data_IF_880033806336
#
_entry.id   IF_880033806336
#
_cell.length_a   1.000
_cell.length_b   1.000
_cell.length_c   1.000
_cell.angle_alpha   90.00
_cell.angle_beta   90.00
_cell.angle_gamma   90.00
#
_symmetry.space_group_name_H-M   'P 1'
#
loop_
_entity.id
_entity.type
_entity.pdbx_description
1 polymer ?
#
# COMPACT_ATOMS: atom_id res chain seq x y z
N UNK A 1 -31.63 22.76 18.20
CA UNK A 1 -30.91 21.14 18.32
C UNK A 1 -30.87 21.35 17.04
N UNK A 2 -31.12 21.33 15.40
CA UNK A 2 -30.52 21.31 14.31
C UNK A 2 -29.98 22.22 14.11
N UNK A 3 -30.15 23.47 14.61
CA UNK A 3 -28.41 24.21 13.49
C UNK A 3 -27.10 23.73 14.41
N UNK A 4 -27.12 23.37 15.55
CA UNK A 4 -25.62 22.42 15.55
C UNK A 4 -25.39 21.62 15.10
N UNK A 5 -26.38 20.72 14.31
CA UNK A 5 -25.50 19.44 13.56
C UNK A 5 -25.06 19.91 11.81
N UNK A 6 -25.66 21.19 11.40
CA UNK A 6 -25.48 21.76 10.28
C UNK A 6 -23.96 22.58 10.37
N UNK A 7 -23.59 23.19 11.42
CA UNK A 7 -22.26 23.64 11.50
C UNK A 7 -20.89 22.61 11.77
N UNK A 8 -21.34 21.10 12.27
CA UNK A 8 -20.44 20.10 12.24
C UNK A 8 -20.63 20.03 10.81
N UNK A 9 -21.08 19.79 9.77
CA UNK A 9 -21.27 19.23 8.19
C UNK A 9 -20.47 20.21 7.49
N UNK A 10 -20.63 21.71 7.91
CA UNK A 10 -19.97 22.42 6.64
C UNK A 10 -18.25 22.79 7.78
N UNK A 11 -17.81 22.55 8.62
CA UNK A 11 -16.28 22.63 9.00
C UNK A 11 -15.85 21.52 8.94
N UNK A 12 -16.43 19.85 8.27
CA UNK A 12 -15.99 18.72 7.66
C UNK A 12 -15.22 18.77 6.16
N UNK A 13 -16.12 19.86 5.40
CA UNK A 13 -15.69 20.25 4.35
C UNK A 13 -14.82 21.39 3.83
N UNK A 14 -14.30 21.89 4.90
CA UNK A 14 -13.50 22.51 4.25
C UNK A 14 -11.79 22.15 4.68
N UNK A 15 -11.96 20.86 5.17
CA UNK A 15 -10.31 20.15 5.51
C UNK A 15 -10.31 19.31 4.01
N UNK A 16 -10.62 19.13 3.09
CA UNK A 16 -9.47 18.36 2.21
C UNK A 16 -8.96 19.29 1.60
N UNK A 17 -7.90 19.55 0.92
CA UNK A 17 -6.92 20.18 0.14
C UNK A 17 -7.39 20.10 -1.37
N UNK A 18 -7.77 21.20 -1.59
CA UNK A 18 -7.74 21.14 -3.20
C UNK A 18 -6.38 20.77 -3.81
N UNK A 19 -5.72 19.62 -4.23
CA UNK A 19 -4.67 19.14 -4.90
C UNK A 19 -4.85 19.80 -6.34
N UNK A 20 -4.53 20.67 -6.51
CA UNK A 20 -4.24 21.73 -7.57
C UNK A 20 -3.14 21.05 -8.56
N UNK A 21 -4.11 20.08 -9.14
CA UNK A 21 -3.10 19.50 -10.51
C UNK A 21 -2.19 20.23 -11.26
N UNK A 22 -1.08 20.39 -10.64
CA UNK A 22 -0.06 20.82 -12.06
C UNK A 22 -0.36 19.91 -13.38
N UNK A 23 -0.73 20.79 -14.42
CA UNK A 23 -0.18 20.21 -15.76
C UNK A 23 1.07 19.96 -15.87
N UNK A 24 1.88 18.84 -15.59
CA UNK A 24 3.01 18.54 -16.35
C UNK A 24 2.90 17.34 -17.86
N UNK A 25 3.77 18.75 -18.75
CA UNK A 25 3.74 18.51 -19.95
C UNK A 25 3.71 16.53 -20.25
N UNK A 26 3.00 15.84 -20.78
CA UNK A 26 2.59 14.38 -21.13
C UNK A 26 3.65 14.58 -21.74
N UNK A 27 4.17 13.54 -21.19
CA UNK A 27 5.32 12.29 -22.26
C UNK A 27 4.41 11.25 -22.90
N UNK A 28 4.54 10.76 -23.77
CA UNK A 28 3.59 10.51 -24.56
C UNK A 28 4.06 8.50 -24.46
N UNK A 29 2.95 8.23 -23.15
CA UNK A 29 3.15 7.24 -22.29
C UNK A 29 2.75 5.81 -22.93
N UNK A 30 1.90 5.99 -24.42
CA UNK A 30 1.15 5.00 -24.97
C UNK A 30 1.67 3.95 -25.79
N UNK A 31 2.99 3.51 -25.32
CA UNK A 31 3.55 2.28 -25.77
C UNK A 31 4.85 2.31 -24.91
N UNK A 32 5.13 2.63 -23.55
CA UNK A 32 5.44 1.96 -22.35
C UNK A 32 5.01 1.47 -21.61
N UNK A 33 3.91 1.87 -20.73
CA UNK A 33 2.99 1.68 -19.96
C UNK A 33 1.25 2.01 -19.95
N UNK A 34 0.45 0.96 -20.94
CA UNK A 34 -0.85 1.13 -21.36
C UNK A 34 -1.55 1.23 -20.40
N UNK A 35 -1.37 0.69 -19.28
CA UNK A 35 -1.77 0.91 -18.46
C UNK A 35 -1.68 1.67 -17.18
N UNK A 36 -0.92 2.70 -16.81
CA UNK A 36 0.19 3.79 -16.27
C UNK A 36 -1.34 5.17 -16.08
N UNK A 37 -1.61 5.25 -14.93
CA UNK A 37 -2.18 6.64 -14.91
C UNK A 37 -1.06 8.07 -15.21
N UNK A 38 -1.76 8.68 -15.63
CA UNK A 38 -1.50 10.55 -15.90
C UNK A 38 -0.56 10.63 -14.64
N UNK A 39 0.65 10.41 -13.86
CA UNK A 39 1.17 11.08 -13.27
C UNK A 39 2.03 9.84 -12.57
N UNK A 40 2.17 8.77 -12.92
CA UNK A 40 2.84 7.34 -12.53
C UNK A 40 4.14 7.71 -12.78
N UNK A 41 5.09 7.18 -11.95
CA UNK A 41 7.07 7.54 -12.44
C UNK A 41 7.11 6.40 -12.73
N UNK A 42 6.49 4.98 -12.35
CA UNK A 42 6.60 3.63 -12.44
C UNK A 42 5.73 3.02 -12.42
N UNK A 43 5.99 1.74 -13.20
CA UNK A 43 4.97 0.32 -12.85
C UNK A 43 5.66 -0.99 -13.16
N UNK A 44 5.10 -1.97 -13.09
CA UNK A 44 5.47 -3.05 -12.59
C UNK A 44 5.11 -4.11 -13.72
N UNK A 45 5.97 -4.33 -15.02
CA UNK A 45 5.43 -5.33 -16.00
C UNK A 45 5.07 -6.78 -15.50
N UNK A 46 5.60 -7.45 -14.79
CA UNK A 46 5.63 -8.55 -14.30
C UNK A 46 6.23 -8.77 -12.56
N UNK A 47 4.92 -9.61 -11.86
CA UNK A 47 5.38 -9.46 -10.57
C UNK A 47 4.76 -10.91 -10.56
N UNK A 48 5.98 -12.16 -10.18
CA UNK A 48 5.62 -13.30 -10.19
C UNK A 48 5.83 -13.66 -8.47
N UNK A 49 5.26 -14.73 -7.85
CA UNK A 49 5.31 -15.05 -6.24
C UNK A 49 5.18 -16.78 -6.82
N UNK A 50 6.21 -17.53 -6.61
CA UNK A 50 6.26 -18.75 -6.33
C UNK A 50 6.10 -19.22 -4.54
N UNK A 51 5.31 -19.77 -4.31
CA UNK A 51 5.01 -20.74 -2.75
C UNK A 51 4.70 -21.83 -2.85
N UNK A 52 6.35 -22.26 -2.00
CA UNK A 52 6.10 -23.67 -1.67
C UNK A 52 6.30 -23.52 -0.15
N UNK A 53 5.10 -24.55 -0.05
CA UNK A 53 4.62 -25.08 1.51
C UNK A 53 5.76 -26.01 2.31
N UNK A 54 6.16 -25.90 3.22
CA UNK A 54 6.65 -26.56 3.90
C UNK A 54 5.30 -27.66 5.16
N UNK A 55 6.33 -29.11 5.69
CA UNK A 55 5.79 -29.85 6.56
C UNK A 55 5.41 -29.10 8.02
N UNK A 56 6.22 -27.92 8.65
CA UNK A 56 5.43 -26.94 9.72
C UNK A 56 4.28 -26.30 9.21
N UNK A 57 4.01 -25.75 8.15
CA UNK A 57 2.74 -24.41 7.94
C UNK A 57 3.44 -23.50 7.17
N UNK A 58 4.74 -23.38 7.95
CA UNK A 58 5.76 -22.22 6.44
C UNK A 58 5.94 -22.33 5.50
N UNK A 59 6.15 -21.55 5.11
CA UNK A 59 6.30 -21.34 3.39
C UNK A 59 7.66 -21.41 3.07
N UNK A 60 8.22 -21.64 1.91
CA UNK A 60 9.51 -20.59 1.53
C UNK A 60 8.35 -19.94 -0.14
N UNK A 61 8.71 -18.54 0.30
CA UNK A 61 8.48 -17.71 -1.01
C UNK A 61 9.60 -16.80 -1.84
N UNK A 62 9.06 -17.23 -3.18
CA UNK A 62 10.18 -16.09 -4.07
C UNK A 62 9.45 -15.32 -5.16
N UNK A 63 9.59 -14.59 -4.58
CA UNK A 63 9.51 -12.83 -5.39
C UNK A 63 10.48 -12.45 -6.29
N UNK A 64 9.75 -12.59 -8.00
CA UNK A 64 10.73 -12.28 -9.16
C UNK A 64 10.26 -11.26 -9.89
N UNK A 65 10.07 -9.76 -9.69
CA UNK A 65 9.32 -8.35 -10.02
C UNK A 65 10.67 -7.47 -11.25
N UNK A 66 9.82 -7.59 -12.16
CA UNK A 66 10.29 -6.67 -13.21
C UNK A 66 9.85 -5.27 -12.88
N UNK A 67 10.31 -4.63 -12.98
CA UNK A 67 9.90 -3.08 -12.12
C UNK A 67 10.53 -2.13 -13.70
N UNK A 68 9.50 -0.92 -14.21
CA UNK A 68 9.77 -0.17 -14.65
C UNK A 68 9.76 1.58 -14.81
N UNK A 69 10.94 2.36 -14.60
CA UNK A 69 10.93 3.34 -14.40
C UNK A 69 10.51 4.16 -15.65
N UNK A 70 9.53 4.78 -15.45
CA UNK A 70 8.78 6.04 -16.71
C UNK A 70 8.61 7.19 -16.80
N UNK A 71 8.98 7.87 -15.60
CA UNK A 71 8.59 8.90 -15.51
C UNK A 71 9.73 9.98 -14.35
N UNK A 72 9.86 11.12 -14.43
CA UNK A 72 10.60 11.90 -13.44
C UNK A 72 11.69 12.59 -14.73
N UNK A 73 12.06 13.20 -13.56
CA UNK A 73 13.55 14.15 -14.31
C UNK A 73 15.26 13.49 -13.74
N UNK A 74 16.42 14.35 -14.25
CA UNK A 74 17.78 13.75 -14.10
C UNK A 74 17.99 13.39 -12.53
N UNK A 75 16.99 14.30 -11.68
CA UNK A 75 17.46 14.16 -10.08
C UNK A 75 16.45 12.81 -9.68
N UNK A 76 15.34 12.72 -10.41
CA UNK A 76 14.66 11.32 -9.94
C UNK A 76 15.18 9.89 -10.11
N UNK A 77 15.29 9.02 -9.37
CA UNK A 77 15.54 7.87 -9.82
C UNK A 77 15.24 6.63 -8.78
N UNK A 78 14.88 5.38 -8.98
CA UNK A 78 14.79 4.49 -8.77
C UNK A 78 16.10 3.85 -7.90
N UNK A 79 16.15 3.39 -6.49
CA UNK A 79 17.36 3.09 -6.16
C UNK A 79 17.34 1.87 -5.02
N UNK A 80 15.59 1.68 -4.63
CA UNK A 80 14.90 0.52 -3.25
C UNK A 80 14.31 0.78 -4.17
N UNK A 81 13.25 -0.30 -3.14
CA UNK A 81 11.33 -0.37 -3.52
C UNK A 81 11.46 -1.61 -1.95
N UNK A 82 9.91 -0.89 -1.03
CA UNK A 82 9.48 -1.88 -0.31
C UNK A 82 8.36 -2.96 -1.32
N UNK A 83 8.59 -4.12 -0.72
CA UNK A 83 7.66 -5.06 -1.02
C UNK A 83 7.26 -5.72 -0.29
N UNK A 84 5.43 -5.57 -0.31
CA UNK A 84 4.74 -6.05 1.19
C UNK A 84 4.88 -7.84 1.00
N UNK A 85 5.02 -7.79 2.89
CA UNK A 85 5.11 -9.27 3.22
C UNK A 85 3.65 -9.74 3.34
N UNK A 86 3.20 -10.72 3.72
CA UNK A 86 1.90 -11.43 4.42
C UNK A 86 1.99 -10.70 5.88
N UNK A 87 3.31 -11.04 6.75
CA UNK A 87 3.20 -10.72 8.06
C UNK A 87 4.25 -10.31 8.65
N UNK A 88 4.57 -9.85 9.65
CA UNK A 88 5.95 -9.65 10.60
C UNK A 88 6.70 -10.71 10.94
N UNK A 89 6.05 -12.16 10.29
CA UNK A 89 6.92 -13.34 10.81
C UNK A 89 7.73 -13.88 9.62
N UNK A 90 8.44 -12.89 9.08
CA UNK A 90 9.01 -13.01 7.95
C UNK A 90 10.97 -13.10 7.96
N UNK A 91 11.37 -14.70 7.61
CA UNK A 91 13.00 -14.40 8.04
C UNK A 91 13.88 -14.87 7.09
N UNK A 92 14.81 -15.70 7.17
CA UNK A 92 15.76 -15.94 6.03
C UNK A 92 15.41 -15.12 4.63
N UNK A 93 15.56 -13.76 4.57
CA UNK A 93 15.40 -12.93 3.47
C UNK A 93 16.46 -12.88 2.60
N UNK A 94 16.76 -13.74 1.72
CA UNK A 94 17.73 -14.03 0.70
C UNK A 94 17.56 -13.02 -0.99
N UNK A 95 18.83 -12.17 -1.24
CA UNK A 95 18.53 -11.97 -2.82
C UNK A 95 18.98 -13.33 -3.57
N UNK A 96 18.28 -13.16 -4.66
CA UNK A 96 18.18 -14.10 -5.86
C UNK A 96 19.11 -13.59 -7.23
N UNK A 97 19.25 -12.20 -7.27
CA UNK A 97 19.78 -11.69 -8.27
C UNK A 97 20.93 -10.59 -7.85
N UNK A 98 22.25 -10.45 -8.40
CA UNK A 98 23.26 -9.34 -8.28
C UNK A 98 22.32 -7.98 -8.81
N UNK A 99 21.51 -7.68 -9.19
CA UNK A 99 20.66 -6.57 -9.40
C UNK A 99 20.22 -5.66 -7.82
N UNK A 100 20.49 -6.68 -6.97
CA UNK A 100 20.24 -6.24 -5.24
C UNK A 100 20.97 -6.33 -4.56
N UNK A 101 21.84 -4.90 -4.10
CA UNK A 101 22.64 -4.55 -3.37
C UNK A 101 22.60 -4.80 -1.86
N UNK A 102 21.06 -4.74 -1.21
CA UNK A 102 21.32 -4.64 0.18
C UNK A 102 19.12 -5.28 0.20
N UNK A 103 18.91 -6.34 1.07
CA UNK A 103 17.99 -6.84 1.15
C UNK A 103 17.75 -7.31 2.86
N UNK A 104 16.74 -6.34 3.31
CA UNK A 104 16.13 -6.60 4.93
C UNK A 104 14.61 -6.32 5.35
N UNK A 105 14.34 -6.75 5.82
CA UNK A 105 13.11 -6.69 6.90
C UNK A 105 13.07 -5.15 7.29
N UNK A 106 11.23 -4.47 6.94
CA UNK A 106 11.27 -3.60 7.58
C UNK A 106 10.05 -3.57 8.24
N UNK A 107 9.72 -3.00 9.41
CA UNK A 107 8.24 -3.27 10.45
C UNK A 107 7.60 -1.62 10.23
N UNK A 108 8.28 -0.71 9.49
CA UNK A 108 7.84 0.45 9.30
C UNK A 108 6.64 1.02 8.55
N UNK A 109 5.20 0.77 9.55
CA UNK A 109 3.99 1.28 8.45
C UNK A 109 3.70 -0.28 8.16
N UNK A 110 4.29 -1.39 8.17
CA UNK A 110 3.81 -2.52 7.82
C UNK A 110 4.69 -3.63 7.68
N UNK A 111 4.78 -4.60 6.61
CA UNK A 111 5.73 -5.80 7.00
C UNK A 111 6.07 -5.39 5.84
N UNK A 112 7.35 -5.86 5.46
CA UNK A 112 7.80 -5.15 3.83
C UNK A 112 9.40 -5.59 3.84
N UNK A 113 9.76 -6.20 2.69
CA UNK A 113 10.89 -6.35 2.21
C UNK A 113 11.34 -5.30 1.93
N UNK A 114 12.43 -4.43 2.21
CA UNK A 114 13.33 -3.03 1.63
C UNK A 114 14.28 -4.02 0.79
N UNK A 115 14.16 -3.73 -0.48
CA UNK A 115 15.10 -4.17 -1.50
C UNK A 115 16.11 -2.90 -2.02
N UNK A 116 17.45 -2.86 -1.64
CA UNK A 116 18.25 -1.91 -2.04
C UNK A 116 19.13 -2.39 -3.62
N UNK A 117 19.15 -1.39 -4.37
CA UNK A 117 19.65 -1.67 -5.70
C UNK A 117 20.95 -1.09 -5.98
N UNK A 118 21.98 -2.20 -6.78
CA UNK A 118 23.16 -1.84 -6.98
C UNK A 118 23.43 -0.90 -7.72
N UNK A 119 22.30 -0.31 -8.49
CA UNK A 119 22.27 0.89 -9.13
C UNK A 119 21.24 1.66 -9.41
N UNK A 120 21.28 2.69 -9.96
CA UNK A 120 19.96 3.42 -9.96
C UNK A 120 19.13 3.10 -11.14
N UNK A 121 18.19 3.31 -11.68
CA UNK A 121 17.07 3.55 -12.27
C UNK A 121 16.45 4.79 -12.80
N UNK A 122 16.32 5.24 -14.05
CA UNK A 122 15.73 6.68 -14.73
C UNK A 122 15.08 6.21 -15.64
N UNK A 123 14.42 7.24 -15.95
CA UNK A 123 13.17 7.25 -16.60
C UNK A 123 13.76 6.88 -18.29
N UNK A 124 13.18 6.54 -19.33
CA UNK A 124 13.90 6.49 -20.50
C UNK A 124 14.81 7.07 -21.10
N UNK A 125 14.10 8.45 -20.89
CA UNK A 125 15.15 9.75 -21.45
C UNK A 125 15.82 10.10 -20.43
N UNK A 126 16.27 10.26 -19.46
CA UNK A 126 17.23 10.60 -18.67
C UNK A 126 18.25 8.81 -19.18
N UNK A 127 17.50 7.81 -18.78
CA UNK A 127 18.45 6.89 -18.85
C UNK A 127 19.59 6.99 -20.89
N UNK A 128 18.10 7.26 -21.58
CA UNK A 128 19.23 7.51 -23.03
C UNK A 128 20.39 8.28 -22.45
N UNK A 129 20.45 9.53 -21.95
CA UNK A 129 21.33 10.68 -21.90
C UNK A 129 22.57 10.23 -21.51
N UNK A 130 22.34 9.47 -20.20
CA UNK A 130 23.57 8.92 -19.23
C UNK A 130 23.81 7.74 -19.23
N UNK A 131 23.55 6.73 -20.49
CA UNK A 131 24.01 5.41 -20.64
C UNK A 131 23.95 5.01 -19.61
N UNK A 132 22.26 5.05 -18.66
CA UNK A 132 21.37 4.05 -18.19
C UNK A 132 20.48 3.14 -18.01
N UNK A 133 19.80 2.71 -17.47
CA UNK A 133 18.41 1.82 -17.65
C UNK A 133 17.20 2.26 -16.73
N UNK A 134 15.94 2.09 -17.71
CA UNK A 134 14.64 2.45 -17.15
C UNK A 134 14.14 1.31 -16.53
N UNK A 135 14.46 -0.05 -16.85
CA UNK A 135 14.08 -1.44 -16.10
C UNK A 135 14.94 -2.04 -15.48
N UNK A 136 14.29 -2.71 -14.47
CA UNK A 136 15.33 -3.84 -13.30
C UNK A 136 14.26 -5.10 -13.37
N UNK A 137 15.20 -6.23 -12.89
CA UNK A 137 14.39 -7.17 -13.36
C UNK A 137 15.34 -7.82 -11.53
N UNK A 138 14.79 -8.14 -10.23
CA UNK A 138 15.52 -8.34 -8.98
C UNK A 138 14.31 -9.81 -9.12
N UNK A 139 14.89 -10.41 -7.88
CA UNK A 139 14.12 -11.86 -7.09
C UNK A 139 15.01 -12.12 -5.88
N UNK A 140 13.99 -12.19 -4.96
CA UNK A 140 14.23 -12.71 -3.66
C UNK A 140 13.48 -13.80 -3.03
N UNK A 141 14.41 -14.53 -1.92
CA UNK A 141 13.37 -15.23 -1.36
C UNK A 141 13.23 -14.85 -0.14
N UNK A 142 11.69 -15.30 1.03
CA UNK A 142 11.80 -15.01 2.23
C UNK A 142 11.16 -16.69 2.69
N UNK A 143 11.73 -16.71 3.80
CA UNK A 143 10.61 -17.56 4.85
C UNK A 143 10.01 -17.25 5.70
N UNK A 144 8.78 -17.25 5.41
CA UNK A 144 7.43 -16.86 5.96
C UNK A 144 6.44 -18.09 6.99
N UNK A 145 6.49 -17.66 8.11
CA UNK A 145 5.57 -18.01 9.33
C UNK A 145 4.15 -17.63 9.34
N UNK A 146 3.20 -18.11 10.22
CA UNK A 146 1.79 -17.38 10.53
C UNK A 146 1.28 -17.36 8.89
N UNK A 147 0.68 -18.14 8.40
CA UNK A 147 -0.09 -18.34 6.65
C UNK A 147 -1.20 -19.11 7.16
N UNK A 148 -1.40 -19.92 8.17
CA UNK A 148 -2.47 -20.82 8.02
C UNK A 148 -3.63 -20.60 8.99
N UNK A 149 -4.52 -20.96 9.41
CA UNK A 149 -5.96 -21.23 10.25
C UNK A 149 -5.77 -22.64 10.26
N UNK A 150 -5.33 -23.55 11.44
CA UNK A 150 -6.12 -25.22 11.80
C UNK A 150 -7.87 -25.15 12.06
N UNK A 151 -8.38 -25.99 10.89
CA UNK A 151 -9.67 -26.10 11.13
C UNK A 151 -10.30 -27.57 11.93
N UNK A 152 -11.14 -27.23 12.44
CA UNK A 152 -11.90 -28.33 13.16
C UNK A 152 -12.42 -29.71 12.26
N UNK A 153 -12.42 -29.92 11.09
CA UNK A 153 -12.52 -30.90 10.09
C UNK A 153 -11.41 -31.41 9.64
N UNK A 154 -10.05 -31.26 10.67
CA UNK A 154 -8.47 -31.80 9.92
C UNK A 154 -8.25 -31.05 8.84
N UNK A 155 -8.33 -29.88 8.58
CA UNK A 155 -7.84 -28.78 7.52
C UNK A 155 -6.90 -27.86 8.09
N UNK A 156 -5.86 -27.24 7.38
CA UNK A 156 -5.30 -26.08 7.32
C UNK A 156 -5.75 -25.08 6.30
N UNK A 157 -6.33 -24.11 6.46
CA UNK A 157 -6.73 -22.67 5.22
C UNK A 157 -5.66 -21.62 5.29
N UNK A 158 -5.09 -21.28 4.76
CA UNK A 158 -3.90 -20.51 4.13
C UNK A 158 -4.50 -19.50 3.30
N UNK A 159 -4.18 -18.58 3.57
CA UNK A 159 -4.17 -17.19 3.48
C UNK A 159 -3.34 -16.28 2.96
N UNK A 160 -3.25 -15.79 1.78
CA UNK A 160 -2.04 -15.16 1.50
C UNK A 160 -2.12 -13.90 0.00
N UNK A 161 -1.93 -12.74 0.79
CA UNK A 161 -1.65 -11.56 0.00
C UNK A 161 -0.45 -11.23 -0.30
N UNK A 162 -0.37 -11.61 -2.09
CA UNK A 162 0.93 -10.61 -2.03
C UNK A 162 1.20 -9.25 -1.74
N UNK A 163 2.14 -8.34 -1.40
CA UNK A 163 2.72 -7.33 -1.24
C UNK A 163 1.83 -6.50 -2.73
N UNK A 164 0.47 -5.56 -2.16
CA UNK A 164 -0.17 -4.54 -2.88
C UNK A 164 1.25 -3.24 -3.00
N UNK A 165 0.79 -2.49 -4.21
CA UNK A 165 0.89 -0.51 -4.50
C UNK A 165 -0.34 0.25 -4.59
N UNK A 166 -0.10 1.09 -3.22
CA UNK A 166 -1.30 2.53 -3.24
C UNK A 166 -0.91 2.84 -4.90
N UNK A 167 0.06 2.99 -4.72
CA UNK A 167 0.36 4.09 -6.22
C UNK A 167 0.87 3.93 -7.34
N UNK A 168 0.73 2.38 -7.83
CA UNK A 168 1.83 1.46 -9.10
C UNK A 168 0.44 1.01 -9.50
N UNK A 169 0.22 0.75 -10.84
CA UNK A 169 0.06 -0.39 -11.61
C UNK A 169 0.92 -1.49 -11.85
N UNK A 170 0.14 -2.87 -11.92
CA UNK A 170 0.84 -3.85 -12.07
C UNK A 170 0.39 -4.59 -13.34
N UNK A 171 0.55 -4.85 -14.16
CA UNK A 171 0.42 -4.82 -15.75
C UNK A 171 -0.17 -6.54 -15.70
N UNK A 172 0.99 -7.58 -14.91
CA UNK A 172 0.76 -9.04 -14.97
C UNK A 172 1.13 -9.14 -13.44
N UNK A 173 0.32 -10.08 -12.64
CA UNK A 173 0.64 -10.98 -11.38
C UNK A 173 0.69 -12.47 -11.88
N UNK A 174 1.51 -13.11 -11.48
CA UNK A 174 1.15 -14.63 -11.38
C UNK A 174 1.61 -15.26 -10.23
N UNK A 175 0.73 -15.88 -9.11
CA UNK A 175 1.15 -17.02 -8.29
C UNK A 175 0.60 -18.00 -8.31
N UNK A 176 2.18 -19.16 -7.86
CA UNK A 176 2.36 -19.90 -7.99
C UNK A 176 2.43 -21.12 -6.51
N UNK A 177 1.36 -21.18 -6.55
CA UNK A 177 1.28 -22.33 -5.19
C UNK A 177 1.73 -23.90 -5.38
N UNK A 178 2.72 -24.63 -4.69
CA UNK A 178 3.43 -25.96 -5.06
C UNK A 178 2.08 -26.30 -4.38
N UNK A 179 1.35 -27.46 -5.70
CA UNK A 179 0.21 -28.28 -5.45
C UNK A 179 0.63 -29.50 -4.42
N UNK A 180 -0.45 -30.21 -3.90
CA UNK A 180 -0.07 -31.26 -3.04
C UNK A 180 -1.58 -32.00 -2.85
N UNK A 181 -1.66 -33.25 -2.37
CA UNK A 181 -2.28 -34.50 -2.54
C UNK A 181 -3.62 -33.48 -1.88
N UNK A 182 -4.68 -33.35 -2.28
CA UNK A 182 -6.02 -33.27 -1.32
C UNK A 182 -5.98 -31.87 -1.17
N UNK A 183 -5.20 -30.78 -1.68
CA UNK A 183 -5.02 -29.62 -1.58
C UNK A 183 -6.90 -29.05 -2.87
N UNK A 184 -7.24 -27.87 -2.39
CA UNK A 184 -8.22 -27.18 -2.72
C UNK A 184 -7.91 -25.72 -2.34
N UNK A 185 -8.52 -25.05 -3.96
CA UNK A 185 -7.90 -24.06 -3.93
C UNK A 185 -8.80 -23.34 -5.24
N UNK A 186 -9.09 -22.06 -5.24
CA UNK A 186 -9.74 -21.34 -5.93
C UNK A 186 -9.06 -20.52 -7.22
N UNK A 187 -7.80 -21.44 -7.45
CA UNK A 187 -7.35 -21.17 -8.71
C UNK A 187 -7.08 -21.31 -10.24
N UNK A 188 -6.49 -20.17 -10.97
CA UNK A 188 -7.42 -20.38 -12.38
C UNK A 188 -6.56 -21.92 -13.20
N UNK A 189 -5.71 -22.05 -12.61
CA UNK A 189 -5.18 -23.22 -13.70
C UNK A 189 -4.20 -24.05 -12.61
N UNK A 190 -4.18 -25.57 -13.14
CA UNK A 190 -2.70 -26.34 -12.26
C UNK A 190 -1.99 -26.57 -14.01
N UNK A 191 -0.50 -26.69 -13.46
CA UNK A 191 0.35 -26.25 -14.25
C UNK A 191 1.81 -26.97 -13.60
N UNK A 192 2.06 -28.22 -14.33
CA UNK A 192 3.72 -28.47 -13.35
C UNK A 192 3.74 -28.96 -12.29
N UNK A 193 2.73 -29.07 -11.37
CA UNK A 193 2.49 -29.35 -10.32
C UNK A 193 1.86 -28.02 -9.27
N UNK A 194 1.93 -26.95 -9.78
CA UNK A 194 1.55 -25.61 -8.92
C UNK A 194 0.12 -25.99 -9.70
N UNK A 195 -0.41 -24.70 -8.75
CA UNK A 195 -1.81 -24.19 -8.60
C UNK A 195 -1.37 -22.75 -9.22
N UNK A 196 -1.94 -22.19 -9.61
CA UNK A 196 -1.43 -21.11 -10.97
C UNK A 196 -2.95 -19.78 -10.63
N UNK A 197 -2.33 -18.56 -10.28
CA UNK A 197 -3.70 -17.26 -10.48
C UNK A 197 -3.18 -16.34 -11.25
N UNK A 198 -3.63 -15.84 -12.10
CA UNK A 198 -3.27 -15.51 -12.95
C UNK A 198 -3.96 -13.90 -12.76
N UNK A 199 -3.44 -12.41 -12.50
CA UNK A 199 -4.22 -11.39 -12.50
C UNK A 199 -3.67 -10.35 -12.99
N UNK A 200 -4.23 -9.43 -13.78
CA UNK A 200 -3.98 -8.48 -14.72
C UNK A 200 -4.73 -7.92 -15.35
N UNK A 201 -4.77 -6.75 -15.82
CA UNK A 201 -4.04 -5.60 -14.71
C UNK A 201 -4.53 -5.14 -13.58
N UNK A 202 -3.16 -4.66 -12.46
CA UNK A 202 -4.30 -4.57 -11.37
C UNK A 202 -3.78 -2.81 -11.09
N UNK A 203 -4.69 -2.25 -10.84
CA UNK A 203 -4.66 -0.64 -10.73
C UNK A 203 -4.41 -0.66 -9.16
N UNK A 204 -4.21 0.94 -8.74
CA UNK A 204 -3.96 1.37 -7.50
C UNK A 204 -4.64 0.86 -6.41
N UNK A 205 -4.34 0.08 -5.25
CA UNK A 205 -4.24 -0.19 -4.34
C UNK A 205 -5.21 -1.45 -4.58
N UNK A 206 -5.83 -1.89 -5.56
CA UNK A 206 -6.06 -3.64 -5.58
C UNK A 206 -4.55 -4.59 -5.28
N UNK A 207 -5.69 -5.81 -4.01
CA UNK A 207 -4.74 -6.43 -3.95
C UNK A 207 -5.15 -7.93 -4.47
N UNK A 208 -4.07 -9.38 -4.40
CA UNK A 208 -4.91 -10.50 -5.10
C UNK A 208 -4.76 -10.98 -3.96
N UNK A 209 -5.77 -11.98 -3.43
CA UNK A 209 -6.71 -12.72 -2.00
C UNK A 209 -6.10 -14.23 -2.72
N UNK A 210 -5.60 -15.14 -2.03
CA UNK A 210 -5.07 -16.31 -2.65
C UNK A 210 -5.76 -17.09 -1.38
N UNK A 211 -6.55 -18.23 -1.51
CA UNK A 211 -6.72 -19.49 -0.80
C UNK A 211 -6.73 -20.49 -1.06
N UNK A 212 -5.82 -21.35 0.06
CA UNK A 212 -5.66 -23.11 -0.06
C UNK A 212 -6.23 -23.58 1.11
N UNK A 213 -7.15 -24.59 1.02
CA UNK A 213 -6.92 -25.57 1.93
C UNK A 213 -6.42 -26.39 2.08
N UNK A 214 -5.53 -27.07 2.98
CA UNK A 214 -4.57 -28.55 2.67
C UNK A 214 -5.56 -29.19 3.98
N UNK A 215 -5.42 -30.71 3.84
CA UNK A 215 -5.58 -31.37 4.46
C UNK A 215 -4.26 -32.21 5.24
N UNK A 216 -4.47 -31.45 6.55
CA UNK A 216 -3.31 -31.62 8.02
C UNK A 216 -3.03 -33.43 7.94
N UNK A 217 -2.31 -33.83 7.62
CA UNK A 217 -2.40 -35.43 7.78
C UNK A 217 -2.31 -36.17 9.00
N UNK A 218 -1.32 -34.99 10.03
CA UNK A 218 -0.76 -35.30 11.37
C UNK A 218 -1.02 -33.99 11.96
N UNK A 219 -1.51 -34.06 12.74
CA UNK A 219 -1.67 -32.78 13.65
C UNK A 219 -0.53 -32.23 14.48
N UNK A 220 0.66 -33.42 13.77
CA UNK A 220 1.73 -33.33 15.00
C UNK A 220 2.65 -32.13 14.30
N UNK A 221 2.61 -32.07 12.34
CA UNK A 221 3.61 -31.35 11.74
C UNK A 221 3.25 -29.82 11.77
N UNK A 222 1.86 -29.44 11.57
CA UNK A 222 1.67 -28.01 11.68
C UNK A 222 1.80 -27.37 13.40
N UNK A 223 2.65 -26.58 13.21
CA UNK A 223 2.84 -26.25 14.70
C UNK A 223 2.02 -25.49 15.19
N UNK A 224 0.60 -25.40 15.89
CA UNK A 224 -0.56 -24.91 16.52
C UNK A 224 0.02 -22.95 17.13
N UNK A 225 1.49 -22.99 17.61
CA UNK A 225 1.61 -21.51 17.93
C UNK A 225 1.80 -21.05 16.96
N UNK A 226 1.97 -21.43 15.22
CA UNK A 226 2.62 -20.74 14.55
C UNK A 226 1.17 -20.48 13.35
N UNK A 227 0.61 -20.12 14.04
CA UNK A 227 -1.23 -20.06 13.06
C UNK A 227 -0.99 -18.55 13.13
N UNK A 228 -1.84 -18.40 11.95
CA UNK A 228 -2.27 -17.01 11.38
C UNK A 228 -3.04 -16.24 12.81
N UNK A 229 -2.83 -14.77 13.52
CA UNK A 229 -3.73 -15.06 14.58
C UNK A 229 -4.27 -13.21 14.28
N UNK A 230 -5.22 -12.49 14.69
CA UNK A 230 -5.86 -11.52 14.59
C UNK A 230 -4.44 -10.30 15.17
N UNK A 231 -3.57 -10.65 15.89
CA UNK A 231 -2.09 -9.62 16.09
C UNK A 231 -1.14 -9.80 14.66
N UNK A 232 -1.52 -10.60 13.60
CA UNK A 232 -0.75 -10.85 12.65
C UNK A 232 -1.06 -9.64 11.57
N UNK A 233 -2.39 -9.35 11.51
CA UNK A 233 -3.25 -8.59 10.85
C UNK A 233 -2.89 -7.14 11.05
N UNK A 234 -2.44 -6.98 12.21
CA UNK A 234 -2.25 -5.32 12.88
C UNK A 234 -0.70 -4.98 12.10
N UNK A 235 -1.10 -4.83 10.87
CA UNK A 235 0.00 -3.55 10.05
C UNK A 235 0.40 -2.25 10.26
N UNK A 236 0.90 -2.36 11.85
CA UNK A 236 0.81 -1.08 11.95
C UNK A 236 0.16 0.12 12.05
N UNK A 237 -1.13 -0.20 11.53
CA UNK A 237 -2.40 0.44 11.82
C UNK A 237 -2.11 1.17 13.36
N UNK A 238 -2.63 2.54 13.37
CA UNK A 238 -2.77 2.76 14.89
C UNK A 238 -3.40 2.08 15.91
N UNK A 239 -3.11 2.11 17.04
CA UNK A 239 -3.63 1.50 17.97
C UNK A 239 -4.92 2.20 18.51
N UNK A 240 -6.05 0.99 18.96
CA UNK A 240 -7.11 2.07 19.50
C UNK A 240 -6.69 2.96 20.18
N UNK A 241 -6.12 2.21 21.35
CA UNK A 241 -5.26 4.00 22.15
C UNK A 241 -4.62 4.98 21.48
N UNK A 242 -4.00 4.37 20.46
CA UNK A 242 -3.20 5.91 20.02
C UNK A 242 -4.38 6.87 19.19
N UNK A 243 -5.19 6.10 18.63
CA UNK A 243 -6.50 6.45 17.59
C UNK A 243 -7.39 7.53 18.90
N UNK A 244 -7.31 6.66 20.11
CA UNK A 244 -7.88 7.43 21.05
C UNK A 244 -7.50 8.64 21.94
N UNK A 245 -6.05 8.53 21.74
CA UNK A 245 -5.00 9.85 21.98
C UNK A 245 -4.91 10.78 21.01
N UNK A 246 -5.33 10.40 19.91
CA UNK A 246 -5.33 11.39 19.21
C UNK A 246 -6.16 12.24 19.14
N UNK A 247 -7.42 11.11 19.08
CA UNK A 247 -8.75 12.18 18.97
C UNK A 247 -9.23 12.80 20.38
N UNK A 248 -8.63 12.59 21.26
CA UNK A 248 -8.23 13.58 22.90
C UNK A 248 -7.83 14.57 22.57
N UNK A 249 -6.30 14.86 21.89
CA UNK A 249 -5.82 15.76 21.64
C UNK A 249 -6.62 16.86 20.74
N UNK A 250 -7.18 15.96 19.37
CA UNK A 250 -8.10 16.74 18.66
C UNK A 250 -9.31 17.68 19.64
N UNK A 251 -10.18 16.30 20.14
CA UNK A 251 -11.11 17.09 20.88
C UNK A 251 -10.51 18.78 21.78
N UNK A 252 -9.49 18.13 22.54
CA UNK A 252 -8.60 18.85 23.91
C UNK A 252 -8.61 20.53 22.80
N UNK A 253 -8.01 20.47 21.67
CA UNK A 253 -7.66 21.83 20.53
C UNK A 253 -8.83 22.17 20.50
N UNK A 254 -10.16 21.29 19.71
CA UNK A 254 -11.66 22.42 19.14
C UNK A 254 -12.10 22.84 20.63
N UNK A 255 -12.16 22.78 21.75
CA UNK A 255 -12.06 22.71 23.08
C UNK A 255 -11.56 24.42 23.22
N UNK A 256 -10.66 24.35 23.32
CA UNK A 256 -9.83 25.34 23.65
C UNK A 256 -9.68 26.85 22.75
N UNK A 257 -10.09 26.17 21.20
CA UNK A 257 -10.21 27.44 20.52
C UNK A 257 -11.44 27.82 20.26
N UNK A 258 -12.46 27.21 20.37
CA UNK A 258 -13.95 27.70 21.53
C UNK A 258 -14.13 28.60 22.29
N UNK A 259 -12.88 28.36 23.57
CA UNK A 259 -12.61 28.92 24.73
C UNK A 259 -12.43 30.08 23.83
N UNK A 260 -10.87 30.42 22.95
CA UNK A 260 -10.44 31.89 22.47
C UNK A 260 -11.27 32.36 22.10
N UNK A 261 -12.21 31.91 21.55
CA UNK A 261 -12.97 32.70 20.37
C UNK A 261 -14.33 33.19 21.60
N UNK A 262 -14.54 32.81 22.34
CA UNK A 262 -16.05 33.40 23.63
C UNK A 262 -15.01 34.63 24.62
N UNK A 263 -13.31 34.05 24.91
CA UNK A 263 -13.00 35.53 25.13
C UNK A 263 -12.27 36.11 24.41
N UNK A 264 -12.05 36.43 23.07
CA UNK A 264 -12.07 37.09 22.22
C UNK A 264 -13.11 38.15 22.07
N UNK A 265 -14.55 37.24 21.80
CA UNK A 265 -15.58 38.10 21.65
C UNK A 265 -16.15 38.48 23.14
N UNK A 266 -16.07 37.87 24.05
CA UNK A 266 -16.36 39.19 25.28
C UNK A 266 -15.36 40.15 25.61
N UNK A 267 -14.16 40.77 24.96
CA UNK A 267 -13.32 41.35 25.03
C UNK A 267 -13.46 42.47 23.85
N UNK A 268 -14.21 42.30 22.87
CA UNK A 268 -14.76 43.61 22.12
C UNK A 268 -15.49 44.58 22.87
N UNK A 269 -15.21 45.39 22.83
CA UNK A 269 -15.97 46.59 23.57
C UNK A 269 -17.33 47.12 22.77
N UNK A 270 -18.42 47.11 23.37
CA UNK A 270 -19.79 47.54 22.86
C UNK A 270 -19.38 49.27 21.82
N UNK A 271 -19.20 48.64 20.75
CA UNK A 271 -18.82 49.89 19.63
C UNK A 271 -20.60 50.17 19.02
N UNK A 272 -21.26 50.27 20.22
CA UNK A 272 -22.20 50.98 19.64
C UNK A 272 -22.22 52.50 18.86
N UNK A 273 -21.72 52.25 17.70
CA UNK A 273 -21.23 53.11 16.35
C UNK A 273 -22.79 53.19 15.57
N UNK A 274 -23.74 53.54 15.70
CA UNK A 274 -24.41 53.57 14.32
C UNK A 274 -23.90 54.30 12.79
N UNK A 275 -23.95 52.93 12.17
CA UNK A 275 -23.59 53.38 10.54
C UNK A 275 -25.20 53.20 9.93
N UNK A 276 -25.07 54.91 9.79
CA UNK A 276 -25.88 55.40 8.73
C UNK A 276 -26.32 54.79 7.74
N UNK A 277 -27.62 54.30 7.11
CA UNK A 277 -27.93 53.84 5.86
C UNK A 277 -27.49 54.60 4.62
N UNK A 278 -26.38 54.32 3.89
CA UNK A 278 -25.96 54.76 2.75
C UNK A 278 -25.02 54.15 1.82
N UNK A 279 -25.18 52.70 1.50
CA UNK A 279 -24.22 52.05 0.02
C UNK A 279 -25.34 51.81 -0.80
N UNK A 280 -25.49 52.72 -1.85
CA UNK A 280 -25.64 51.93 -3.15
C UNK A 280 -25.85 50.67 -3.39
N UNK A 281 -26.58 49.72 -3.84
CA UNK A 281 -26.44 48.16 -4.45
C UNK A 281 -25.56 48.18 -5.74
N UNK A 282 -24.88 49.38 -6.32
CA UNK A 282 -24.78 49.19 -8.07
C UNK A 282 -23.35 49.61 -7.76
N UNK A 283 -22.53 49.64 -6.86
CA UNK A 283 -21.16 49.49 -7.03
C UNK A 283 -20.22 48.35 -6.87
N UNK A 284 -20.36 47.67 -7.86
CA UNK A 284 -19.92 46.43 -7.29
C UNK A 284 -19.28 45.42 -9.29
N UNK A 285 -19.12 46.50 -9.82
CA UNK A 285 -18.79 45.92 -11.66
C UNK A 285 -17.58 46.83 -11.42
N UNK A 286 -16.12 46.90 -11.74
CA UNK A 286 -15.11 46.97 -12.05
C UNK A 286 -13.88 47.07 -11.09
N UNK A 287 -13.08 46.35 -10.88
CA UNK A 287 -11.78 45.66 -10.97
C UNK A 287 -11.17 44.30 -11.04
#
# INVERSE_FOLDING_TARGET
VCSFLFLIFVAASLLFPLCARAESGQADLDGLAPYADDGDLDYIPDYFVTVDLREDGSADIVYDITWQVIGGDQTDYLSWVKIGLPNAHAEDLTPLTDTISDLQYTGDGGSYAKVVFARRYYSPEVAAQNGGESRVRFAFSVHQNHLFTLNDDGTATFEFTPGWFDDLVVEHMQVRWRSGDGFVADNSSEEDGYLIWEFGPMGHGQSANIHVTVPVTTAETFDPDAQLTAADYDDGGMTADEILGILTVVIGLLIFAAALIIIVGSMTPDWGGGFGSGLDPDDWFWY
#
